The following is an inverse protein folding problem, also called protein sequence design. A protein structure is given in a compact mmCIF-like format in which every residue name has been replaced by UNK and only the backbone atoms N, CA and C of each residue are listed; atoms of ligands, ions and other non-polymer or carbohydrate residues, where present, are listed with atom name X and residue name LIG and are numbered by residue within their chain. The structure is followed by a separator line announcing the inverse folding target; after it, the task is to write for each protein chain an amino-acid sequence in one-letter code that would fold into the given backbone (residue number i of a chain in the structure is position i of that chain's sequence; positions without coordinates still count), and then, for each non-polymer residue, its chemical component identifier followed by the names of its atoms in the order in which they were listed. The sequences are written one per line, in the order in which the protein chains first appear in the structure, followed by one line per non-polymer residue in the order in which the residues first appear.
data_IF_006314076498
#
_entry.id   IF_006314076498
#
_cell.length_a   1.000
_cell.length_b   1.000
_cell.length_c   1.000
_cell.angle_alpha   90.00
_cell.angle_beta   90.00
_cell.angle_gamma   90.00
#
_symmetry.space_group_name_H-M   'P 1'
#
loop_
_entity.id
_entity.type
_entity.pdbx_description
1 polymer ?
#
# COMPACT_ATOMS: atom_id res chain seq x y z
N UNK A 1 -21.24 -30.60 -28.79
CA UNK A 1 -20.67 -29.72 -27.47
C UNK A 1 -20.52 -28.54 -27.64
N UNK A 2 -21.41 -27.65 -27.24
CA UNK A 2 -21.27 -26.42 -26.88
C UNK A 2 -20.10 -25.36 -26.02
N UNK A 3 -19.11 -24.99 -26.23
CA UNK A 3 -18.27 -24.70 -25.47
C UNK A 3 -19.04 -23.15 -25.04
N UNK A 4 -20.01 -23.33 -23.94
CA UNK A 4 -20.48 -21.94 -23.46
C UNK A 4 -19.00 -21.57 -22.59
N UNK A 5 -17.93 -20.31 -23.64
CA UNK A 5 -17.65 -19.18 -23.72
C UNK A 5 -18.30 -18.28 -22.18
N UNK A 6 -18.22 -18.73 -20.69
CA UNK A 6 -18.63 -17.68 -19.94
C UNK A 6 -17.25 -17.21 -19.87
N UNK A 7 -17.48 -15.27 -20.80
CA UNK A 7 -17.00 -14.49 -20.53
C UNK A 7 -16.86 -14.23 -19.30
N UNK A 8 -16.58 -14.30 -17.93
CA UNK A 8 -16.92 -13.53 -17.10
C UNK A 8 -16.83 -12.11 -17.19
N UNK A 9 -17.92 -11.48 -16.93
CA UNK A 9 -18.09 -9.72 -16.94
C UNK A 9 -17.24 -9.54 -15.64
N UNK A 10 -16.18 -9.14 -16.26
CA UNK A 10 -15.68 -8.17 -14.63
C UNK A 10 -16.45 -7.33 -14.84
N UNK A 11 -17.36 -7.12 -13.14
CA UNK A 11 -17.74 -5.73 -12.85
C UNK A 11 -16.48 -4.75 -12.94
N UNK A 12 -16.43 -3.79 -13.88
CA UNK A 12 -16.02 -2.92 -13.78
C UNK A 12 -16.26 -1.58 -12.51
N UNK A 13 -15.15 -1.30 -11.52
CA UNK A 13 -15.74 -0.25 -10.85
C UNK A 13 -16.12 1.41 -11.32
N UNK A 14 -17.25 1.67 -11.21
CA UNK A 14 -17.51 3.27 -11.57
C UNK A 14 -16.68 4.05 -11.10
N UNK A 15 -16.72 5.15 -12.17
CA UNK A 15 -15.57 6.53 -11.84
C UNK A 15 -16.52 7.62 -11.00
N UNK A 16 -16.58 6.98 -9.87
CA UNK A 16 -17.92 7.85 -9.25
C UNK A 16 -17.07 9.42 -8.80
N UNK A 17 -18.15 10.41 -8.11
CA UNK A 17 -17.61 11.35 -8.02
C UNK A 17 -16.39 11.35 -6.25
N UNK A 18 -16.57 10.38 -5.95
CA UNK A 18 -15.77 10.08 -4.99
C UNK A 18 -14.45 9.46 -4.88
N UNK A 19 -14.19 8.65 -6.45
CA UNK A 19 -12.98 8.49 -7.28
C UNK A 19 -12.53 9.35 -7.63
N UNK A 20 -13.48 10.70 -8.12
CA UNK A 20 -12.74 11.56 -8.72
C UNK A 20 -11.73 12.73 -7.86
N UNK A 21 -12.97 12.77 -6.97
CA UNK A 21 -12.05 13.61 -5.65
C UNK A 21 -10.72 12.67 -4.96
N UNK A 22 -10.47 11.82 -4.63
CA UNK A 22 -9.80 11.35 -4.13
C UNK A 22 -8.49 11.11 -5.19
N UNK A 23 -8.79 10.50 -6.38
CA UNK A 23 -7.82 10.89 -7.66
C UNK A 23 -7.01 12.28 -7.42
N UNK A 24 -7.98 13.35 -7.32
CA UNK A 24 -7.39 14.54 -7.59
C UNK A 24 -6.71 14.97 -6.29
N UNK A 25 -7.03 14.35 -5.45
CA UNK A 25 -6.23 14.67 -3.59
C UNK A 25 -4.89 13.67 -4.10
N UNK A 26 -4.84 12.19 -4.34
CA UNK A 26 -3.68 11.50 -4.87
C UNK A 26 -2.84 12.29 -5.94
N UNK A 27 -2.79 12.78 -7.14
CA UNK A 27 -2.47 13.50 -8.15
C UNK A 27 -1.97 14.87 -6.94
N UNK A 28 -2.47 15.86 -6.30
CA UNK A 28 -2.23 16.78 -5.53
C UNK A 28 -1.32 16.00 -4.47
N UNK A 29 -1.19 14.95 -3.87
CA UNK A 29 -0.07 14.69 -3.23
C UNK A 29 1.40 14.20 -4.22
N UNK A 30 0.92 13.76 -5.62
CA UNK A 30 2.27 13.37 -6.53
C UNK A 30 2.79 14.64 -6.99
N UNK A 31 2.51 16.02 -7.39
CA UNK A 31 2.56 16.89 -7.97
C UNK A 31 3.28 17.73 -6.51
N UNK A 32 2.99 17.88 -5.07
CA UNK A 32 3.76 18.27 -4.42
C UNK A 32 4.69 17.37 -4.20
N UNK A 33 4.98 16.00 -4.48
CA UNK A 33 6.40 15.58 -4.19
C UNK A 33 7.42 15.45 -5.00
N UNK A 34 6.72 15.90 -6.53
CA UNK A 34 7.91 16.10 -7.55
C UNK A 34 8.37 18.03 -7.26
N UNK A 35 7.83 18.81 -6.91
CA UNK A 35 7.79 20.27 -6.23
C UNK A 35 8.70 19.87 -5.07
N UNK A 36 8.46 19.53 -4.13
CA UNK A 36 9.16 19.35 -2.89
C UNK A 36 10.89 18.63 -3.34
N UNK A 37 11.08 17.32 -3.78
CA UNK A 37 11.80 16.94 -4.82
C UNK A 37 12.47 18.14 -5.47
N UNK A 38 11.83 18.72 -6.46
CA UNK A 38 12.98 19.66 -7.43
C UNK A 38 13.46 21.07 -6.55
N UNK A 39 12.58 21.60 -5.74
CA UNK A 39 12.58 22.73 -4.56
C UNK A 39 13.71 22.16 -3.84
N UNK A 40 13.86 20.81 -3.07
CA UNK A 40 14.95 20.71 -2.30
C UNK A 40 16.41 20.57 -2.95
N UNK A 41 16.30 19.81 -4.17
CA UNK A 41 17.63 19.79 -4.75
C UNK A 41 18.04 21.10 -5.59
N UNK A 42 17.61 21.91 -6.04
CA UNK A 42 17.48 23.25 -6.50
C UNK A 42 18.05 24.46 -5.44
N UNK A 43 17.49 24.35 -4.23
CA UNK A 43 18.09 24.86 -3.11
C UNK A 43 18.92 24.21 -1.85
N UNK A 44 19.28 23.62 -2.40
CA UNK A 44 20.45 22.73 -1.80
C UNK A 44 21.78 22.70 -2.34
N UNK A 45 21.83 23.44 -3.78
CA UNK A 45 22.96 23.23 -4.85
C UNK A 45 24.92 23.47 -4.80
N UNK A 46 24.67 24.13 -2.97
CA UNK A 46 25.86 23.98 -3.00
C UNK A 46 26.02 22.44 -2.05
N UNK A 47 24.91 21.79 -1.89
CA UNK A 47 25.53 20.63 -1.37
C UNK A 47 25.50 19.50 -2.49
N UNK A 48 25.55 19.71 -3.91
CA UNK A 48 26.18 19.13 -4.85
C UNK A 48 25.48 17.54 -5.47
N UNK A 49 25.73 16.42 -5.35
CA UNK A 49 25.26 15.27 -5.58
C UNK A 49 24.01 14.95 -4.60
N UNK A 50 24.23 15.09 -3.19
CA UNK A 50 23.78 14.55 -2.03
C UNK A 50 22.11 15.48 -2.19
N UNK A 51 22.41 16.69 -2.38
CA UNK A 51 21.03 17.20 -2.37
C UNK A 51 19.75 16.83 -3.18
N UNK A 52 20.34 16.20 -4.40
CA UNK A 52 19.59 15.47 -5.04
C UNK A 52 19.60 14.00 -4.71
N UNK A 53 20.08 13.08 -4.15
CA UNK A 53 19.73 11.59 -3.28
C UNK A 53 18.90 12.13 -2.69
N UNK A 54 18.60 13.04 -1.95
CA UNK A 54 17.95 13.44 -0.50
C UNK A 54 16.53 13.78 -1.40
N UNK A 55 16.26 14.30 -2.25
CA UNK A 55 15.46 14.90 -3.43
C UNK A 55 14.82 14.22 -3.90
N UNK A 56 15.42 12.88 -4.51
CA UNK A 56 14.91 11.72 -4.85
C UNK A 56 14.44 10.83 -4.13
N UNK A 57 15.10 10.71 -2.72
CA UNK A 57 14.19 9.97 -1.84
C UNK A 57 13.40 10.34 -0.61
N UNK A 58 12.92 11.39 -0.80
CA UNK A 58 11.88 12.36 -0.32
C UNK A 58 10.79 12.23 -1.65
N UNK A 59 11.25 12.05 -2.85
CA UNK A 59 9.90 12.15 -3.64
C UNK A 59 9.21 10.62 -3.14
N UNK A 60 10.25 9.22 -3.63
CA UNK A 60 9.94 8.46 -3.42
C UNK A 60 9.27 8.31 -1.95
N UNK A 61 9.14 8.28 -0.93
CA UNK A 61 8.89 8.70 0.21
C UNK A 61 7.59 8.66 -0.24
N UNK A 62 7.03 10.41 -0.81
CA UNK A 62 5.25 10.59 -0.89
C UNK A 62 4.83 10.26 -2.37
N UNK A 63 5.54 9.65 -3.12
CA UNK A 63 5.21 8.50 -3.84
C UNK A 63 5.23 6.98 -3.06
N UNK A 64 5.51 6.57 -2.79
CA UNK A 64 4.99 5.38 -1.74
C UNK A 64 4.16 5.25 -0.94
N UNK A 65 3.77 6.36 -0.44
CA UNK A 65 2.48 6.63 -0.09
C UNK A 65 1.33 6.62 -0.85
N UNK A 66 1.00 8.00 -1.85
CA UNK A 66 0.56 7.85 -2.83
C UNK A 66 0.45 7.02 -3.66
N UNK A 67 0.70 5.61 -4.02
CA UNK A 67 0.61 4.72 -4.62
C UNK A 67 0.43 3.55 -3.25
N UNK A 68 0.39 3.75 -2.38
CA UNK A 68 -0.90 2.65 -1.20
C UNK A 68 -1.66 3.20 -1.03
N UNK A 69 -2.23 4.44 -0.88
CA UNK A 69 -3.53 5.16 -0.90
C UNK A 69 -4.36 4.58 -2.41
N UNK A 70 -3.83 4.55 -3.48
CA UNK A 70 -4.06 4.53 -4.89
C UNK A 70 -4.31 2.54 -4.82
N UNK A 71 -3.56 1.83 -4.46
CA UNK A 71 -4.22 0.42 -4.57
C UNK A 71 -5.75 0.35 -3.59
N UNK A 72 -5.38 1.52 -2.27
CA UNK A 72 -6.92 1.14 -1.48
C UNK A 72 -7.68 1.73 -2.27
N UNK A 73 -7.72 2.54 -3.57
CA UNK A 73 -8.96 3.00 -4.13
C UNK A 73 -9.37 2.09 -5.09
N UNK A 74 -8.08 1.02 -5.36
CA UNK A 74 -8.01 -0.01 -6.56
C UNK A 74 -9.23 -1.10 -5.69
N UNK A 75 -9.01 -1.26 -4.73
CA UNK A 75 -9.69 -2.74 -3.54
C UNK A 75 -10.76 -1.67 -3.07
N UNK A 76 -11.06 -0.68 -2.79
CA UNK A 76 -12.04 0.11 -1.96
C UNK A 76 -13.33 0.28 -2.83
N UNK A 77 -12.83 0.72 -4.30
CA UNK A 77 -14.02 0.99 -5.07
C UNK A 77 -14.18 -0.73 -6.50
N UNK A 78 -13.85 -1.38 -6.26
CA UNK A 78 -13.76 -2.59 -7.30
C UNK A 78 -12.55 -2.22 -8.72
N UNK A 79 -11.66 -1.64 -8.83
CA UNK A 79 -10.99 -1.49 -9.90
C UNK A 79 -9.94 -2.42 -10.38
N UNK A 80 -10.20 -3.92 -8.96
CA UNK A 80 -8.49 -4.83 -8.62
C UNK A 80 -8.60 -5.52 -10.08
N UNK A 81 -9.59 -5.84 -11.37
CA UNK A 81 -9.66 -6.31 -12.12
C UNK A 81 -10.02 -5.42 -13.47
N UNK A 82 -9.68 -4.01 -13.25
CA UNK A 82 -10.13 -2.93 -14.45
C UNK A 82 -9.46 -3.53 -15.83
N UNK A 83 -7.82 -3.47 -15.42
CA UNK A 83 -7.30 -4.20 -16.94
C UNK A 83 -7.01 -5.30 -16.85
N UNK A 84 -8.03 -6.22 -16.21
CA UNK A 84 -7.37 -7.85 -16.31
C UNK A 84 -6.26 -8.24 -15.85
N UNK A 85 -6.13 -8.76 -16.07
CA UNK A 85 -4.48 -10.18 -15.67
C UNK A 85 -3.48 -9.67 -16.66
N UNK A 86 -3.45 -9.32 -17.38
CA UNK A 86 -2.35 -8.63 -18.00
C UNK A 86 -1.05 -7.24 -17.17
N UNK A 87 -0.39 -7.73 -17.38
CA UNK A 87 1.04 -6.41 -16.94
C UNK A 87 2.05 -6.99 -17.67
N UNK A 88 2.70 -5.66 -17.52
CA UNK A 88 2.50 -4.88 -17.02
C UNK A 88 1.39 -3.61 -17.19
N UNK A 89 1.11 -3.70 -18.53
CA UNK A 89 0.43 -2.60 -19.45
C UNK A 89 -0.51 -3.44 -20.39
N UNK A 90 -1.60 -2.31 -20.71
CA UNK A 90 -2.56 -2.49 -21.78
C UNK A 90 -2.33 -1.14 -22.84
N UNK A 91 -3.15 -1.61 -23.94
CA UNK A 91 -2.94 -1.06 -25.17
C UNK A 91 -3.52 0.56 -24.35
N UNK A 92 -4.52 0.67 -23.94
CA UNK A 92 -5.46 1.33 -23.36
C UNK A 92 -5.01 2.45 -21.97
N UNK A 93 -3.84 1.81 -21.16
CA UNK A 93 -3.85 2.35 -20.39
C UNK A 93 -3.72 3.98 -19.51
N UNK A 94 -2.93 4.78 -21.27
CA UNK A 94 -3.05 6.18 -20.68
C UNK A 94 -4.59 6.63 -20.89
N UNK A 95 -5.57 6.11 -21.93
CA UNK A 95 -6.79 6.85 -22.10
C UNK A 95 -7.73 6.61 -20.54
N UNK A 96 -7.23 5.28 -19.86
CA UNK A 96 -7.96 4.90 -18.65
C UNK A 96 -7.49 5.44 -17.60
N UNK A 97 -5.92 6.05 -17.02
CA UNK A 97 -5.48 6.99 -16.79
C UNK A 97 -6.03 8.25 -16.25
N UNK A 98 -6.07 8.65 -18.11
CA UNK A 98 -7.02 10.08 -18.30
C UNK A 98 -8.48 10.01 -17.70
N UNK A 99 -9.29 8.95 -18.22
CA UNK A 99 -10.65 8.71 -17.58
C UNK A 99 -10.94 8.45 -16.10
N UNK A 100 -9.69 8.61 -15.20
CA UNK A 100 -9.23 8.94 -13.85
C UNK A 100 -10.12 6.98 -13.30
N UNK A 101 -9.69 6.15 -13.95
CA UNK A 101 -9.25 4.42 -13.48
C UNK A 101 -8.22 4.71 -12.96
N UNK A 102 -8.41 4.24 -11.37
CA UNK A 102 -7.76 4.09 -10.11
C UNK A 102 -6.17 2.66 -10.41
N UNK A 103 -7.07 1.87 -10.78
CA UNK A 103 -5.70 0.98 -11.48
C UNK A 103 -4.70 1.40 -12.41
N UNK A 104 -5.03 2.29 -13.60
CA UNK A 104 -4.03 2.30 -14.15
C UNK A 104 -3.17 3.30 -13.98
N UNK A 105 -3.69 4.72 -12.44
CA UNK A 105 -2.77 5.56 -12.08
C UNK A 105 -2.02 4.63 -11.26
N UNK A 106 -2.43 3.74 -10.74
CA UNK A 106 -1.42 2.68 -9.64
C UNK A 106 -0.28 2.18 -10.36
N UNK A 107 -0.72 2.02 -11.39
CA UNK A 107 0.59 1.12 -12.45
C UNK A 107 1.37 2.31 -12.89
N UNK A 108 0.71 3.39 -13.43
CA UNK A 108 1.91 4.44 -14.16
C UNK A 108 2.87 5.08 -13.07
N UNK A 109 2.15 5.13 -11.40
CA UNK A 109 2.88 5.63 -10.27
C UNK A 109 4.24 4.71 -10.09
N UNK A 110 3.42 3.37 -9.83
CA UNK A 110 4.62 2.45 -9.74
C UNK A 110 5.81 2.04 -10.99
N UNK A 111 5.33 2.66 -12.08
CA UNK A 111 6.84 2.51 -12.79
C UNK A 111 7.77 3.31 -12.69
N UNK A 112 6.87 5.09 -12.26
CA UNK A 112 7.28 6.15 -12.24
C UNK A 112 8.63 5.83 -10.90
N UNK A 113 8.10 5.60 -9.58
CA UNK A 113 8.35 4.80 -8.58
C UNK A 113 9.87 4.13 -9.07
N UNK A 114 9.91 3.41 -9.72
CA UNK A 114 10.98 2.12 -10.27
C UNK A 114 11.78 3.16 -10.55
N UNK A 115 11.15 3.72 -11.88
CA UNK A 115 12.16 4.70 -12.19
C UNK A 115 13.32 5.84 -12.03
N UNK A 116 12.47 6.25 -10.62
CA UNK A 116 13.23 6.73 -9.46
C UNK A 116 14.67 5.65 -8.70
N UNK A 117 13.79 4.91 -8.43
CA UNK A 117 14.57 3.82 -7.76
C UNK A 117 15.88 3.66 -8.71
N UNK A 118 15.99 3.15 -9.72
CA UNK A 118 16.77 2.99 -10.47
C UNK A 118 18.25 4.02 -10.73
N UNK A 119 17.27 5.46 -10.94
CA UNK A 119 18.40 6.43 -10.90
C UNK A 119 19.02 6.60 -9.55
N UNK A 120 18.19 6.79 -8.29
CA UNK A 120 18.77 6.75 -7.10
C UNK A 120 20.31 5.49 -7.11
N UNK A 121 20.03 4.32 -7.48
CA UNK A 121 20.85 3.23 -7.59
C UNK A 121 21.74 3.80 -8.51
N UNK A 122 22.05 4.07 -9.88
CA UNK A 122 23.11 4.68 -10.84
C UNK A 122 23.62 6.44 -9.69
N UNK A 123 22.87 6.92 -8.95
CA UNK A 123 23.57 8.33 -8.35
C UNK A 123 24.29 8.29 -7.37
N UNK A 124 23.59 7.23 -6.58
CA UNK A 124 24.36 6.79 -5.01
C UNK A 124 24.38 5.61 -4.59
N UNK A 125 24.88 4.58 -5.39
CA UNK A 125 24.67 2.57 -5.32
C UNK A 125 25.27 2.38 -3.51
N UNK A 126 24.36 3.18 -2.78
CA UNK A 126 24.62 2.38 -1.25
C UNK A 126 23.44 1.47 -0.94
N UNK A 127 23.37 0.80 0.01
CA UNK A 127 22.58 -0.15 0.92
C UNK A 127 21.10 0.18 1.17
N UNK A 128 21.04 1.72 1.39
CA UNK A 128 19.42 2.15 1.08
C UNK A 128 19.26 1.93 -0.52
N UNK A 129 19.61 2.80 -1.07
CA UNK A 129 19.08 2.74 -2.33
C UNK A 129 18.82 1.45 -3.26
N UNK A 130 20.09 0.45 -3.10
CA UNK A 130 19.81 -1.14 -3.92
C UNK A 130 18.78 -1.46 -2.86
N UNK A 131 18.27 -1.70 -1.74
CA UNK A 131 17.47 -2.20 -0.94
C UNK A 131 16.32 -1.61 -1.16
N UNK A 132 15.79 -0.57 -1.39
CA UNK A 132 14.93 0.26 -1.61
C UNK A 132 14.28 -0.21 -3.52
N UNK A 133 14.98 -0.46 -4.14
CA UNK A 133 14.89 -0.80 -5.57
C UNK A 133 14.66 -2.17 -5.56
N UNK A 134 15.36 -3.23 -4.73
CA UNK A 134 15.19 -4.84 -4.49
C UNK A 134 13.63 -4.90 -4.30
N UNK A 135 13.45 -3.90 -2.94
CA UNK A 135 12.22 -3.89 -2.51
C UNK A 135 11.21 -3.69 -3.48
N UNK A 136 11.20 -2.96 -4.17
CA UNK A 136 10.48 -1.92 -5.47
C UNK A 136 10.17 -3.23 -6.32
N UNK A 137 11.17 -4.02 -6.90
CA UNK A 137 11.37 -4.93 -7.57
C UNK A 137 10.48 -5.82 -7.53
N UNK A 138 10.52 -6.39 -5.76
CA UNK A 138 9.78 -7.93 -5.50
C UNK A 138 8.45 -6.97 -5.11
N UNK A 139 8.01 -6.02 -4.98
CA UNK A 139 6.35 -5.64 -4.63
C UNK A 139 5.92 -5.60 -6.21
N UNK A 140 6.45 -5.07 -7.56
CA UNK A 140 5.93 -4.70 -8.57
C UNK A 140 5.86 -6.45 -8.97
N UNK A 141 6.47 -7.74 -8.58
CA UNK A 141 6.08 -8.89 -8.79
C UNK A 141 5.22 -9.69 -8.03
N UNK A 142 5.03 -9.18 -6.89
CA UNK A 142 3.77 -9.77 -6.31
C UNK A 142 2.89 -8.92 -6.63
N UNK A 143 2.74 -7.66 -6.96
CA UNK A 143 1.22 -7.14 -7.60
C UNK A 143 1.40 -7.49 -8.58
N UNK A 144 1.96 -7.52 -9.75
CA UNK A 144 1.13 -8.87 -10.68
C UNK A 144 0.45 -10.08 -9.92
N UNK A 145 1.00 -10.82 -9.06
CA UNK A 145 0.46 -12.07 -8.28
C UNK A 145 -1.22 -11.58 -8.10
N UNK A 146 -1.18 -10.44 -7.59
CA UNK A 146 -2.45 -10.13 -6.49
C UNK A 146 -3.75 -9.81 -7.67
N UNK A 147 -3.14 -9.79 -8.78
CA UNK A 147 -4.01 -9.92 -10.12
C UNK A 147 -5.34 -11.35 -10.03
N UNK A 148 -4.37 -12.52 -9.85
CA UNK A 148 -4.11 -13.82 -10.25
C UNK A 148 -4.95 -14.04 -8.82
N UNK A 149 -4.32 -13.59 -7.42
CA UNK A 149 -5.21 -13.79 -6.39
C UNK A 149 -6.82 -13.57 -6.56
N UNK A 150 -7.42 -12.37 -7.42
CA UNK A 150 -8.17 -11.91 -7.33
C UNK A 150 -9.12 -12.55 -8.25
N UNK A 151 -8.35 -13.42 -9.36
CA UNK A 151 -9.18 -13.87 -10.06
C UNK A 151 -9.20 -15.64 -9.84
N UNK A 152 -8.97 -15.82 -8.53
CA UNK A 152 -8.66 -17.16 -7.82
C UNK A 152 -7.89 -18.27 -8.62
N UNK A 153 -6.37 -17.73 -8.63
CA UNK A 153 -6.02 -18.60 -9.69
C UNK A 153 -4.45 -18.88 -8.71
N UNK A 154 -4.27 -17.56 -7.36
CA UNK A 154 -2.90 -17.50 -6.88
C UNK A 154 -3.44 -17.58 -5.11
N UNK A 155 -2.69 -17.84 -4.46
CA UNK A 155 -2.88 -18.31 -3.10
C UNK A 155 -2.83 -16.78 -2.45
N UNK A 156 -3.55 -16.43 -1.17
CA UNK A 156 -4.01 -15.25 -0.81
C UNK A 156 -2.90 -14.60 0.10
N UNK A 157 -1.81 -15.56 0.61
CA UNK A 157 -0.15 -14.73 0.54
C UNK A 157 0.54 -14.15 -0.17
N UNK A 158 -0.06 -14.25 -1.42
CA UNK A 158 0.96 -13.32 -2.54
C UNK A 158 0.20 -11.85 -2.05
N UNK A 159 -1.23 -11.63 -1.99
CA UNK A 159 -1.62 -10.05 -1.67
C UNK A 159 -1.16 -9.47 -0.38
N UNK A 160 -1.22 -10.40 0.82
CA UNK A 160 -0.70 -10.24 2.05
C UNK A 160 0.82 -9.68 1.62
N UNK A 161 1.66 -10.51 1.17
CA UNK A 161 3.29 -10.20 0.73
C UNK A 161 3.69 -8.78 -0.02
N UNK A 162 2.38 -8.87 -1.16
CA UNK A 162 2.40 -7.04 -1.99
C UNK A 162 2.37 -6.27 -0.64
N UNK A 163 1.32 -6.12 0.33
CA UNK A 163 1.04 -5.13 0.82
C UNK A 163 2.53 -4.75 1.86
N UNK A 164 2.78 -5.70 2.62
CA UNK A 164 3.99 -5.58 3.35
C UNK A 164 5.04 -5.40 2.51
N UNK A 165 5.39 -5.21 1.18
CA UNK A 165 6.71 -5.18 0.41
C UNK A 165 6.36 -3.78 0.38
N UNK A 166 5.01 -3.75 -0.20
CA UNK A 166 4.95 -1.57 -0.63
C UNK A 166 5.26 -0.70 0.66
N UNK A 167 4.78 -1.35 1.96
CA UNK A 167 4.87 -0.77 2.96
C UNK A 167 6.29 -0.81 3.52
N UNK A 168 7.40 -2.04 3.36
CA UNK A 168 8.74 -2.07 3.61
C UNK A 168 9.22 -1.34 2.80
N UNK A 169 8.87 -0.77 1.00
CA UNK A 169 9.36 0.09 0.35
C UNK A 169 9.20 1.32 1.02
N UNK A 170 8.03 1.76 1.71
CA UNK A 170 7.93 3.69 2.79
C UNK A 170 9.08 3.46 3.06
N UNK A 171 9.14 2.24 4.34
CA UNK A 171 9.82 2.22 5.52
C UNK A 171 11.42 2.24 4.80
N UNK A 172 11.87 1.56 4.41
CA UNK A 172 13.47 1.74 3.68
C UNK A 172 13.56 2.86 3.30
N UNK A 173 12.98 3.79 2.25
CA UNK A 173 13.40 4.93 1.26
C UNK A 173 13.05 6.05 2.99
N UNK A 174 12.21 6.20 3.70
CA UNK A 174 12.01 6.66 4.75
C UNK A 174 13.24 6.94 5.88
N UNK A 175 13.35 5.69 6.23
CA UNK A 175 14.27 5.51 6.97
C UNK A 175 15.86 5.88 6.68
N UNK A 176 16.50 5.30 5.27
CA UNK A 176 17.16 6.26 4.67
C UNK A 176 17.48 7.57 4.69
N UNK A 177 16.06 8.44 4.64
CA UNK A 177 16.39 9.49 4.52
C UNK A 177 16.85 9.73 5.64
N UNK A 178 16.07 9.73 7.04
CA UNK A 178 15.83 10.18 8.19
C UNK A 178 17.21 9.61 9.34
N UNK A 179 17.65 8.25 8.36
CA UNK A 179 18.60 8.05 9.31
C UNK A 179 19.91 7.36 8.45
N UNK A 180 20.69 8.68 7.66
CA UNK A 180 21.53 7.69 6.62
C UNK A 180 22.32 6.44 6.72
N UNK A 181 22.82 6.46 8.11
CA UNK A 181 23.83 4.95 8.70
C UNK A 181 23.18 4.21 9.52
N UNK A 182 21.94 4.17 9.00
CA UNK A 182 20.77 2.94 9.38
C UNK A 182 20.34 2.51 8.50
N UNK A 183 20.30 1.08 8.09
CA UNK A 183 20.00 0.15 7.37
C UNK A 183 18.64 -0.13 7.65
N UNK A 184 17.87 -0.65 6.58
CA UNK A 184 16.39 -0.92 6.41
C UNK A 184 16.75 -1.51 7.58
N UNK A 185 16.95 -3.15 7.38
CA UNK A 185 16.88 -4.29 8.23
C UNK A 185 17.65 -4.18 9.89
N UNK A 186 18.64 -3.28 9.78
CA UNK A 186 19.19 -3.09 11.32
C UNK A 186 17.81 -2.19 11.79
N UNK A 187 17.31 -1.56 11.45
CA UNK A 187 16.09 -0.50 11.76
C UNK A 187 14.89 -1.80 12.27
N UNK A 188 14.55 -2.12 11.32
CA UNK A 188 13.54 -3.34 11.29
C UNK A 188 14.13 -4.13 12.87
N UNK A 189 15.34 -4.66 12.68
CA UNK A 189 15.59 -5.61 13.88
C UNK A 189 15.40 -4.98 15.53
N UNK A 190 15.90 -3.61 15.58
CA UNK A 190 15.72 -2.99 16.52
C UNK A 190 14.00 -2.24 16.74
N UNK A 191 13.43 -2.46 16.19
CA UNK A 191 11.91 -1.90 15.95
C UNK A 191 10.74 -2.76 16.11
N UNK A 192 10.59 -3.67 17.28
CA UNK A 192 9.56 -4.49 17.57
C UNK A 192 8.03 -3.94 17.27
N UNK A 193 7.50 -2.54 17.36
CA UNK A 193 6.25 -2.25 16.84
C UNK A 193 6.33 -1.96 15.50
N UNK A 194 7.18 -2.08 14.63
CA UNK A 194 7.21 -1.86 13.38
C UNK A 194 6.44 -3.52 13.29
N UNK A 195 7.26 -4.47 13.61
CA UNK A 195 7.08 -5.82 13.35
C UNK A 195 5.45 -6.08 13.65
N UNK A 196 5.00 -5.77 14.80
CA UNK A 196 3.11 -6.40 15.00
C UNK A 196 2.69 -5.33 13.96
N UNK A 197 3.19 -4.11 13.15
CA UNK A 197 2.43 -3.14 12.21
C UNK A 197 2.74 -4.18 10.64
N UNK A 198 3.61 -4.37 10.52
CA UNK A 198 4.04 -4.75 9.73
C UNK A 198 3.32 -6.63 9.60
N UNK A 199 3.49 -7.34 10.68
CA UNK A 199 2.37 -8.85 10.47
C UNK A 199 0.70 -7.89 10.63
N UNK A 200 -0.05 -7.39 11.02
CA UNK A 200 -1.19 -6.84 10.98
C UNK A 200 -1.17 -6.86 9.29
N UNK A 201 -0.67 -5.75 8.51
CA UNK A 201 -0.56 -4.80 7.43
C UNK A 201 -0.59 -6.51 6.49
N UNK A 202 0.53 -7.44 6.69
CA UNK A 202 0.25 -8.98 5.85
C UNK A 202 -0.98 -9.42 5.82
N UNK A 203 -1.33 -9.66 7.24
CA UNK A 203 -2.49 -10.04 7.44
C UNK A 203 -3.97 -9.94 7.07
N UNK A 204 -3.95 -8.34 7.09
CA UNK A 204 -4.86 -7.85 6.11
C UNK A 204 -4.93 -8.07 5.05
N UNK A 205 -3.80 -7.76 4.34
CA UNK A 205 -3.60 -8.34 2.73
C UNK A 205 -4.02 -9.68 2.43
N UNK A 206 -3.66 -10.69 3.39
CA UNK A 206 -3.80 -11.96 3.44
C UNK A 206 -5.80 -12.22 3.16
N UNK A 207 -6.46 -11.42 4.33
CA UNK A 207 -7.77 -10.94 4.42
C UNK A 207 -8.54 -10.92 3.42
N UNK A 208 -7.97 -9.78 2.41
CA UNK A 208 -8.22 -9.23 0.99
C UNK A 208 -8.06 -10.47 0.22
N UNK A 209 -7.14 -11.40 -0.25
CA UNK A 209 -6.96 -12.36 -0.69
C UNK A 209 -7.55 -13.52 -1.32
N UNK A 210 -7.73 -13.68 0.35
CA UNK A 210 -8.62 -15.02 1.09
C UNK A 210 -9.85 -14.73 0.98
N UNK A 211 -10.60 -13.59 0.39
CA UNK A 211 -11.87 -13.28 0.47
C UNK A 211 -12.07 -12.86 -1.25
N UNK A 212 -11.27 -12.64 -1.70
CA UNK A 212 -11.22 -12.53 -3.30
C UNK A 212 -11.53 -11.54 -3.72
N UNK A 213 -12.42 -10.98 -5.05
CA UNK A 213 -12.97 -10.34 -5.57
C UNK A 213 -14.40 -10.59 -5.45
N UNK A 214 -15.12 -9.24 -4.36
CA UNK A 214 -16.67 -9.16 -4.08
C UNK A 214 -17.54 -10.41 -3.70
N UNK A 215 -16.24 -10.73 -2.67
CA UNK A 215 -16.95 -11.54 -1.83
C UNK A 215 -17.47 -10.98 0.06
N UNK A 216 -18.29 -11.25 0.23
CA UNK A 216 -18.55 -11.03 1.38
C UNK A 216 -17.68 -11.69 2.59
N UNK A 217 -17.08 -11.69 4.01
CA UNK A 217 -16.47 -12.26 4.71
C UNK A 217 -18.03 -13.04 5.31
N UNK A 218 -18.54 -12.77 5.85
CA UNK A 218 -20.23 -12.84 6.57
C UNK A 218 -19.86 -12.75 8.05
N UNK A 219 -20.75 -12.40 8.91
CA UNK A 219 -20.25 -12.41 10.59
C UNK A 219 -20.29 -14.28 11.25
N UNK A 220 -19.35 -14.25 12.12
CA UNK A 220 -19.16 -15.19 12.75
C UNK A 220 -18.99 -14.93 14.31
N UNK A 221 -19.48 -15.86 15.18
CA UNK A 221 -18.93 -16.10 16.52
C UNK A 221 -17.49 -16.84 15.96
N UNK A 222 -17.72 -18.02 16.08
CA UNK A 222 -16.72 -18.94 15.48
C UNK A 222 -16.41 -18.96 13.97
N UNK A 223 -14.78 -18.75 13.81
CA UNK A 223 -14.65 -18.83 12.15
C UNK A 223 -14.86 -20.33 11.79
N UNK A 224 -15.31 -20.44 10.34
CA UNK A 224 -16.02 -21.37 9.77
C UNK A 224 -14.84 -21.72 8.00
N UNK A 225 -14.94 -20.66 7.54
CA UNK A 225 -14.08 -20.32 6.55
C UNK A 225 -12.46 -19.99 6.16
N UNK A 226 -11.89 -19.96 5.23
CA UNK A 226 -10.55 -19.51 5.71
C UNK A 226 -10.36 -17.85 5.75
N UNK A 227 -11.64 -16.91 4.67
CA UNK A 227 -11.61 -15.77 4.97
C UNK A 227 -12.04 -15.37 6.60
N UNK A 228 -12.67 -15.80 7.25
CA UNK A 228 -13.00 -15.47 8.72
C UNK A 228 -11.93 -16.09 9.44
N UNK A 229 -11.19 -17.38 9.18
CA UNK A 229 -9.97 -17.37 10.06
C UNK A 229 -8.71 -16.30 9.79
N UNK A 230 -8.97 -15.53 8.45
CA UNK A 230 -7.97 -15.00 8.26
C UNK A 230 -8.37 -13.49 9.01
N UNK A 231 -9.34 -13.07 9.14
CA UNK A 231 -9.98 -11.98 9.59
C UNK A 231 -9.96 -11.99 11.00
N UNK A 232 -10.11 -13.26 12.27
CA UNK A 232 -9.95 -13.11 13.36
C UNK A 232 -8.34 -13.21 13.81
N UNK A 233 -7.14 -13.50 12.53
CA UNK A 233 -6.16 -13.49 12.93
C UNK A 233 -5.11 -12.15 12.67
N UNK A 234 -6.04 -11.58 11.69
CA UNK A 234 -6.27 -10.06 11.44
C UNK A 234 -6.31 -8.96 12.82
N UNK A 235 -7.39 -9.18 13.13
CA UNK A 235 -8.06 -8.78 14.76
C UNK A 235 -6.65 -8.85 15.71
N UNK A 236 -6.61 -10.41 15.94
CA UNK A 236 -5.15 -10.43 16.84
C UNK A 236 -4.03 -9.75 16.70
N UNK A 237 -3.56 -9.68 15.70
CA UNK A 237 -2.59 -9.07 15.11
C UNK A 237 -2.54 -7.54 15.58
N UNK A 238 -4.08 -6.93 15.16
CA UNK A 238 -4.11 -5.78 15.27
C UNK A 238 -4.39 -5.40 17.14
N UNK A 239 -4.69 -6.23 18.14
CA UNK A 239 -4.62 -6.15 19.08
C UNK A 239 -3.14 -6.21 19.78
N UNK A 240 -2.52 -6.83 18.80
CA UNK A 240 -0.61 -6.87 19.14
C UNK A 240 -0.13 -5.86 19.19
N UNK A 241 -0.76 -4.96 17.84
CA UNK A 241 -0.49 -3.81 17.44
C UNK A 241 -0.57 -2.87 18.60
N UNK A 242 -1.93 -2.66 19.20
CA UNK A 242 -2.38 -1.55 20.45
C UNK A 242 -1.82 -2.28 21.67
N UNK A 243 -1.51 -3.20 21.95
CA UNK A 243 -0.65 -3.69 22.95
C UNK A 243 1.08 -3.39 23.03
N UNK A 244 1.57 -3.33 21.89
CA UNK A 244 2.76 -3.17 21.88
C UNK A 244 2.96 -1.71 21.77
N UNK A 245 2.66 -1.09 21.23
CA UNK A 245 2.24 0.58 21.36
C UNK A 245 1.85 0.90 22.57
N UNK A 246 0.58 0.36 23.17
CA UNK A 246 0.55 1.01 24.77
C UNK A 246 1.47 0.34 25.83
N UNK A 247 2.40 -0.75 25.35
CA UNK A 247 3.50 -1.12 26.97
C UNK A 247 4.95 0.17 25.95
N UNK A 248 4.82 0.64 24.93
CA UNK A 248 5.70 1.58 24.58
C UNK A 248 5.01 3.43 24.28
N UNK A 249 4.11 3.67 24.70
CA UNK A 249 3.27 4.61 24.64
C UNK A 249 4.07 5.69 25.11
N UNK A 250 5.29 5.96 25.97
CA UNK A 250 6.01 6.99 26.02
C UNK A 250 6.73 7.50 25.15
N UNK A 251 7.58 6.55 24.43
CA UNK A 251 7.98 6.39 22.72
C UNK A 251 7.27 6.90 22.13
N UNK A 252 6.11 6.67 21.81
CA UNK A 252 4.60 6.53 20.64
C UNK A 252 3.46 7.01 21.05
N UNK A 253 3.44 7.91 21.41
CA UNK A 253 2.35 8.30 22.10
C UNK A 253 0.84 8.32 20.75
N UNK A 254 1.37 8.84 19.70
CA UNK A 254 0.32 9.39 18.20
C UNK A 254 0.47 8.22 17.47
N UNK A 255 1.37 7.00 17.22
CA UNK A 255 1.03 5.76 17.12
C UNK A 255 -0.13 5.42 17.88
N UNK A 256 0.24 5.12 19.28
CA UNK A 256 -0.97 4.31 20.36
C UNK A 256 -2.18 5.09 19.77
N UNK A 257 -2.54 6.18 19.99
CA UNK A 257 -3.80 6.83 19.84
C UNK A 257 -4.92 6.50 18.16
N UNK A 258 -3.56 6.46 17.18
CA UNK A 258 -3.96 6.09 16.23
C UNK A 258 -4.06 4.56 15.59
N UNK A 259 -3.39 3.78 16.47
CA UNK A 259 -3.97 2.08 16.67
C UNK A 259 -4.92 1.81 16.95
N UNK A 260 -5.26 2.57 18.48
CA UNK A 260 -7.27 2.58 18.87
C UNK A 260 -8.33 3.04 18.49
N UNK A 261 -7.93 4.28 17.34
CA UNK A 261 -8.88 4.90 16.69
C UNK A 261 -8.90 3.57 15.04
N UNK A 262 -8.02 3.24 14.88
CA UNK A 262 -7.56 2.38 13.37
C UNK A 262 -8.70 0.99 14.00
N UNK A 263 -8.62 0.69 15.13
CA UNK A 263 -9.39 -0.59 15.63
C UNK A 263 -10.84 -0.27 15.18
N UNK A 264 -11.61 0.89 15.69
CA UNK A 264 -12.80 1.23 15.79
C UNK A 264 -13.14 1.22 13.61
N UNK A 265 -11.93 2.02 13.19
CA UNK A 265 -12.02 2.01 11.77
C UNK A 265 -12.51 0.66 11.29
N UNK A 266 -11.27 -0.70 11.63
CA UNK A 266 -11.59 -1.74 10.61
C UNK A 266 -12.80 -2.20 11.52
N UNK A 267 -13.16 -2.80 12.61
CA UNK A 267 -14.85 -2.91 12.92
C UNK A 267 -15.91 -2.10 11.52
N UNK A 268 -15.71 -0.77 11.35
CA UNK A 268 -16.62 -0.48 10.42
C UNK A 268 -16.07 -0.75 8.94
N UNK A 269 -15.01 -0.86 8.49
CA UNK A 269 -14.59 -1.67 7.42
C UNK A 269 -15.09 -3.20 7.34
N UNK A 270 -15.19 -3.61 8.40
CA UNK A 270 -15.56 -5.07 8.18
C UNK A 270 -17.05 -5.23 8.22
N UNK A 271 -17.73 -4.23 8.54
CA UNK A 271 -18.89 -3.97 8.28
C UNK A 271 -19.52 -3.62 6.72
N UNK A 272 -18.56 -2.95 5.95
CA UNK A 272 -18.40 -2.23 4.80
C UNK A 272 -18.43 -2.85 4.04
N UNK A 273 -17.40 -3.76 4.05
CA UNK A 273 -17.12 -5.49 3.33
C UNK A 273 -18.01 -6.17 3.00
N UNK A 274 -19.10 -6.60 4.06
CA UNK A 274 -20.32 -7.16 4.10
C UNK A 274 -21.09 -6.80 3.85
N UNK A 275 -21.75 -5.84 3.39
CA UNK A 275 -22.63 -4.44 3.06
C UNK A 275 -22.16 -4.31 1.69
N UNK A 276 -21.38 -4.39 0.81
CA UNK A 276 -21.02 -4.01 -0.62
C UNK A 276 -19.28 -5.02 -0.83
N UNK A 277 -19.60 -5.62 -0.68
CA UNK A 277 -18.49 -6.79 -0.91
C UNK A 277 -17.68 -6.24 -2.07
N UNK A 278 -18.57 -6.32 -3.41
CA UNK A 278 -17.75 -5.41 -4.53
C UNK A 278 -16.97 -4.40 -4.52
N UNK A 279 -17.65 -3.39 -3.64
CA UNK A 279 -17.06 -2.04 -3.43
C UNK A 279 -16.99 -1.01 -2.17
N UNK A 280 -16.39 -1.56 -1.05
CA UNK A 280 -16.44 -0.90 -0.12
C UNK A 280 -16.58 0.06 0.22
N UNK A 281 -16.01 0.90 -0.74
CA UNK A 281 -16.34 2.25 -1.15
C UNK A 281 -15.14 3.65 0.05
N UNK A 282 -14.87 4.53 0.41
CA UNK A 282 -13.75 4.99 1.05
C UNK A 282 -13.48 4.78 2.48
N UNK A 283 -14.07 3.42 3.31
CA UNK A 283 -13.82 3.08 4.23
C UNK A 283 -12.37 2.31 4.38
N UNK A 284 -12.10 1.76 3.06
CA UNK A 284 -11.02 0.91 2.54
C UNK A 284 -9.57 1.84 3.00
N UNK A 285 -9.99 3.19 1.90
CA UNK A 285 -8.88 4.21 1.56
C UNK A 285 -8.60 4.89 3.66
N UNK A 286 -9.78 5.04 3.79
CA UNK A 286 -9.24 6.04 5.30
C UNK A 286 -8.52 4.49 6.18
N UNK A 287 -9.00 3.34 6.26
CA UNK A 287 -8.46 2.14 6.87
C UNK A 287 -6.85 2.04 6.37
N UNK A 288 -6.71 1.95 5.07
CA UNK A 288 -5.48 2.31 4.71
C UNK A 288 -4.54 3.42 5.20
N UNK A 289 -5.24 4.96 5.38
CA UNK A 289 -4.54 6.28 5.55
C UNK A 289 -4.51 6.26 6.57
N UNK A 290 -5.19 5.42 7.66
CA UNK A 290 -4.70 5.46 9.30
C UNK A 290 -3.87 4.66 9.19
N UNK A 291 -3.74 3.24 8.77
CA UNK A 291 -2.42 2.70 8.66
C UNK A 291 -0.94 3.00 8.63
N UNK A 292 -0.93 3.80 7.36
CA UNK A 292 0.12 4.49 7.18
C UNK A 292 0.40 5.97 8.04
N UNK A 293 -0.39 6.69 8.94
CA UNK A 293 -0.04 7.39 9.83
C UNK A 293 0.54 7.23 10.53
N UNK A 294 -0.30 5.74 11.12
CA UNK A 294 0.87 4.60 12.13
C UNK A 294 1.86 4.44 12.12
N UNK A 295 2.52 3.80 10.85
CA UNK A 295 3.67 3.90 10.21
C UNK A 295 4.75 4.77 10.02
N UNK A 296 3.93 6.22 9.57
CA UNK A 296 4.71 7.23 9.92
C UNK A 296 5.48 7.50 10.89
N UNK A 297 4.05 7.74 12.18
CA UNK A 297 4.38 8.24 13.75
C UNK A 297 5.50 7.31 14.18
N UNK A 298 5.72 5.87 14.09
CA UNK A 298 6.74 5.10 14.70
C UNK A 298 8.22 5.73 14.24
N UNK A 299 8.07 5.88 12.66
CA UNK A 299 9.35 6.12 12.03
C UNK A 299 9.94 7.71 12.12
N UNK A 300 9.36 8.51 12.25
CA UNK A 300 9.32 9.66 12.34
C UNK A 300 9.90 10.25 13.83
N UNK A 301 9.19 9.41 14.92
CA UNK A 301 9.35 9.48 16.64
C UNK A 301 10.54 8.36 17.21
N UNK A 302 10.91 7.49 16.63
CA UNK A 302 12.07 6.37 16.96
C UNK A 302 13.38 7.67 17.06
#
# INVERSE_FOLDING_TARGET
MEHKNSEHHVVQGEVTTAVRVANVFIAGLIFAAIAAGIWRGTTSVALGREAWVQALMLTQVLFAIAIILLGSLVEGFGFGLSLGTRWPYTRNILTLLVRGDPEAAHRVVATTLGLIGVALVVLHPDAATITGLALIVATALFGMGTLHVLAGRAPAFVHGTHGLLAYSVLVSYLVGLRYPDIHFLQYLDTNIALHAVFLAIFLGGMTTGQRGFGQPIEPFVAPKRASQWTVAVHIFAALLVVGTLGWMMPAYPVAFYLAVAQFAVGFLLFHGVNLRPKAPGAIVVFHQAMVLAITLAIVLNA
#
